data_IF_550343510231
#
_entry.id   IF_550343510231
#
_cell.length_a   1.000
_cell.length_b   1.000
_cell.length_c   1.000
_cell.angle_alpha   90.00
_cell.angle_beta   90.00
_cell.angle_gamma   90.00
#
_symmetry.space_group_name_H-M   'P 1'
#
loop_
_entity.id
_entity.type
_entity.pdbx_description
1 polymer ?
#
# COMPACT_ATOMS: atom_id res chain seq x y z
N UNK A 1 -26.16 5.56 6.55
CA UNK A 1 -25.23 4.75 6.72
C UNK A 1 -24.19 4.62 5.54
N UNK A 2 -22.99 5.84 5.13
CA UNK A 2 -22.41 5.87 4.30
C UNK A 2 -21.56 3.85 3.74
N UNK A 3 -21.83 3.40 3.00
CA UNK A 3 -20.44 1.94 2.61
C UNK A 3 -18.87 3.00 2.96
N UNK A 4 -18.26 2.90 3.77
CA UNK A 4 -16.97 3.12 3.53
C UNK A 4 -16.67 2.18 2.61
N UNK A 5 -15.29 2.47 1.63
CA UNK A 5 -14.51 1.31 0.89
C UNK A 5 -13.69 0.82 1.58
N UNK A 6 -13.95 0.60 2.86
CA UNK A 6 -13.24 -0.22 4.25
C UNK A 6 -13.42 -1.97 3.92
N UNK A 7 -12.17 -2.05 3.28
CA UNK A 7 -11.52 -3.84 2.92
C UNK A 7 -10.23 -4.06 2.93
N UNK A 8 -9.81 -2.81 3.05
CA UNK A 8 -8.22 -3.19 3.21
C UNK A 8 -7.52 -3.10 4.09
N UNK A 9 -6.71 -4.15 4.61
CA UNK A 9 -6.03 -4.02 5.90
C UNK A 9 -4.54 -4.38 5.27
N UNK A 10 -3.70 -3.85 6.18
CA UNK A 10 -2.38 -4.71 6.26
C UNK A 10 -1.60 -4.67 7.25
N UNK A 11 -0.74 -5.34 7.34
CA UNK A 11 0.32 -6.06 8.17
C UNK A 11 2.08 -5.95 8.09
N UNK A 12 2.24 -5.14 9.07
CA UNK A 12 3.93 -5.02 9.21
C UNK A 12 4.50 -6.22 9.74
N UNK A 13 5.53 -6.67 8.89
CA UNK A 13 6.73 -7.68 9.12
C UNK A 13 7.95 -7.81 8.79
N UNK A 14 8.26 -7.03 9.73
CA UNK A 14 9.64 -6.15 9.31
C UNK A 14 10.01 -5.08 8.47
N UNK A 15 11.00 -5.40 7.27
CA UNK A 15 10.80 -4.93 6.11
C UNK A 15 9.51 -5.46 5.12
N UNK A 16 8.54 -6.19 5.55
CA UNK A 16 7.56 -6.44 4.43
C UNK A 16 6.29 -5.63 5.02
N UNK A 17 5.33 -5.18 4.05
CA UNK A 17 4.04 -5.40 4.47
C UNK A 17 2.83 -5.80 3.53
N UNK A 18 2.32 -6.84 4.16
CA UNK A 18 0.98 -7.55 3.46
C UNK A 18 0.05 -7.01 3.56
N UNK A 19 -0.67 -6.84 2.43
CA UNK A 19 -1.87 -5.80 2.05
C UNK A 19 -3.39 -6.72 1.59
N UNK A 20 -3.95 -6.75 2.46
CA UNK A 20 -5.20 -8.34 2.35
C UNK A 20 -6.52 -6.80 1.86
N UNK A 21 -7.50 -7.36 1.23
CA UNK A 21 -8.96 -7.27 1.04
C UNK A 21 -9.68 -7.59 1.16
N UNK A 22 -10.64 -7.61 2.11
CA UNK A 22 -11.99 -8.86 2.65
C UNK A 22 -11.20 -9.76 2.90
N UNK A 23 -10.36 -10.35 3.67
CA UNK A 23 -9.52 -11.57 3.91
C UNK A 23 -8.91 -12.09 3.25
N UNK A 24 -8.77 -11.53 1.49
CA UNK A 24 -7.85 -12.09 0.56
C UNK A 24 -6.89 -11.78 0.71
N UNK A 25 -6.03 -12.13 0.70
CA UNK A 25 -4.45 -11.64 0.27
C UNK A 25 -4.13 -11.05 -1.11
N UNK A 26 -4.07 -9.51 -1.18
CA UNK A 26 -4.27 -8.71 -2.00
C UNK A 26 -2.76 -8.44 -3.03
N UNK A 27 -1.39 -7.86 -1.86
CA UNK A 27 -0.13 -8.02 -2.24
C UNK A 27 0.77 -8.00 -1.40
N UNK A 28 2.02 -8.15 -1.72
CA UNK A 28 2.74 -8.15 -0.26
C UNK A 28 3.86 -6.80 -1.15
N UNK A 29 4.16 -5.95 -0.05
CA UNK A 29 5.43 -5.11 -0.37
C UNK A 29 6.60 -5.36 0.43
N UNK A 30 7.92 -5.24 -0.19
CA UNK A 30 8.98 -5.43 0.71
C UNK A 30 10.38 -4.35 0.17
N UNK A 31 11.08 -4.19 1.25
CA UNK A 31 12.01 -3.24 1.58
C UNK A 31 11.51 -2.07 1.11
N UNK A 32 11.98 -1.34 0.42
CA UNK A 32 11.65 0.43 -0.43
C UNK A 32 10.46 0.20 -0.05
N UNK A 33 9.38 -0.91 -0.99
CA UNK A 33 8.18 -0.52 -1.32
C UNK A 33 7.59 -0.32 -0.18
N UNK A 34 7.82 -1.32 1.14
CA UNK A 34 6.99 -1.30 2.29
C UNK A 34 7.09 -0.23 2.88
N UNK A 35 8.71 0.17 2.33
CA UNK A 35 8.69 1.86 3.54
C UNK A 35 8.13 2.61 3.24
N UNK A 36 7.99 2.95 1.72
CA UNK A 36 7.40 4.06 1.09
C UNK A 36 5.95 3.72 1.69
N UNK A 37 5.19 2.82 0.92
CA UNK A 37 3.97 2.60 1.66
C UNK A 37 3.44 3.18 2.87
N UNK A 38 4.50 2.99 3.84
CA UNK A 38 3.93 3.12 5.42
C UNK A 38 4.30 5.01 5.11
N UNK A 39 5.39 5.35 4.69
CA UNK A 39 5.43 6.75 4.43
C UNK A 39 3.75 7.50 3.78
N UNK A 40 3.65 7.18 2.33
CA UNK A 40 2.57 7.59 1.74
C UNK A 40 1.18 7.45 2.63
N UNK A 41 0.85 6.17 3.19
CA UNK A 41 -0.28 6.26 4.31
C UNK A 41 -0.06 7.40 5.64
N UNK A 42 0.89 7.89 6.06
CA UNK A 42 0.98 9.07 6.70
C UNK A 42 0.35 10.41 6.14
N UNK A 43 0.12 10.21 5.05
CA UNK A 43 -0.13 11.77 4.42
C UNK A 43 -1.74 11.30 3.21
N UNK A 44 -1.53 10.62 3.22
CA UNK A 44 -2.69 9.55 2.13
C UNK A 44 -4.04 9.15 3.00
N UNK A 45 -5.07 8.98 2.13
CA UNK A 45 -6.21 8.18 2.55
C UNK A 45 -5.40 6.38 2.57
N UNK A 46 -6.08 5.85 3.35
CA UNK A 46 -5.25 4.81 3.85
C UNK A 46 -5.91 3.67 2.51
N UNK A 47 -7.50 3.70 2.60
CA UNK A 47 -8.09 3.18 1.77
C UNK A 47 -7.80 3.07 0.09
N UNK A 48 -7.95 4.18 -0.16
CA UNK A 48 -7.62 4.92 -1.59
C UNK A 48 -5.92 4.10 -2.29
N UNK A 49 -5.11 4.52 -0.93
CA UNK A 49 -3.67 4.17 -1.42
C UNK A 49 -3.77 2.34 -1.26
N UNK A 50 -3.97 2.16 -0.44
CA UNK A 50 -4.30 0.54 -0.87
C UNK A 50 -4.82 -0.18 -1.83
N UNK A 51 -5.56 0.51 -2.53
CA UNK A 51 -6.37 -0.20 -3.81
C UNK A 51 -6.01 0.59 -4.63
N UNK A 52 -5.13 1.36 -5.02
CA UNK A 52 -3.95 1.55 -6.15
C UNK A 52 -2.51 0.83 -6.24
N UNK A 53 -2.63 0.62 -5.14
CA UNK A 53 -1.22 -0.29 -5.22
C UNK A 53 -1.77 -1.48 -5.17
N UNK A 54 -2.48 -2.08 -5.18
CA UNK A 54 -3.22 -3.65 -4.67
C UNK A 54 -4.37 -3.52 -6.15
N UNK A 55 -4.29 -2.89 -7.24
CA UNK A 55 -4.70 -2.10 -8.51
C UNK A 55 -3.86 -2.59 -9.51
N UNK A 56 -2.73 -2.20 -9.30
CA UNK A 56 -1.71 -2.01 -9.92
C UNK A 56 -0.80 -3.52 -10.85
N UNK A 57 -1.06 -4.74 -10.35
CA UNK A 57 -0.39 -5.64 -10.05
C UNK A 57 0.33 -6.78 -11.42
N UNK A 58 -0.12 -6.26 -12.34
CA UNK A 58 0.00 -6.77 -13.92
C UNK A 58 1.45 -6.24 -14.36
N UNK A 59 1.61 -5.17 -13.58
CA UNK A 59 3.31 -4.64 -14.14
C UNK A 59 3.88 -3.75 -13.22
N UNK A 60 4.72 -4.74 -12.50
CA UNK A 60 5.97 -3.76 -11.78
C UNK A 60 5.61 -3.04 -10.65
N UNK A 61 5.29 -2.74 -9.47
CA UNK A 61 5.00 -2.15 -8.07
C UNK A 61 6.72 -1.81 -7.93
N UNK A 62 7.68 -2.51 -8.74
CA UNK A 62 8.99 -2.43 -8.87
C UNK A 62 9.82 -1.40 -8.91
N UNK A 63 9.04 -0.37 -9.94
CA UNK A 63 9.11 0.93 -10.53
C UNK A 63 8.82 2.30 -9.88
N UNK A 64 7.77 2.17 -9.06
CA UNK A 64 7.45 3.16 -8.90
C UNK A 64 7.84 4.03 -7.23
N UNK A 65 8.77 3.81 -7.06
CA UNK A 65 9.74 3.79 -5.83
C UNK A 65 10.33 5.30 -6.40
N UNK A 66 10.80 5.75 -7.19
CA UNK A 66 11.82 7.11 -7.98
C UNK A 66 11.34 8.53 -7.65
N UNK A 67 9.85 8.42 -7.15
CA UNK A 67 9.51 9.83 -7.47
C UNK A 67 8.51 10.66 -6.74
N UNK A 68 8.91 9.96 -5.13
CA UNK A 68 8.73 10.85 -3.60
C UNK A 68 10.18 11.63 -3.58
N UNK A 69 9.70 13.46 -3.61
CA UNK A 69 10.81 14.03 -2.81
C UNK A 69 10.16 13.86 -1.69
N UNK A 70 11.35 13.34 -0.87
CA UNK A 70 10.83 13.16 0.64
C UNK A 70 11.41 14.73 1.09
N UNK A 71 10.13 15.87 1.29
CA UNK A 71 9.72 16.51 1.96
C UNK A 71 9.83 16.97 3.12
N UNK A 72 11.18 17.41 3.98
CA UNK A 72 11.52 17.71 5.08
C UNK A 72 10.30 18.28 6.19
#
# INVERSE_FOLDING_TARGET
MGGQPAGFEYLVRGDEVRISHHGSHATTLRGQAARQFLDDLAYDDGQLLMAKVTGNDKRGNERTAKQHPQRR
#
